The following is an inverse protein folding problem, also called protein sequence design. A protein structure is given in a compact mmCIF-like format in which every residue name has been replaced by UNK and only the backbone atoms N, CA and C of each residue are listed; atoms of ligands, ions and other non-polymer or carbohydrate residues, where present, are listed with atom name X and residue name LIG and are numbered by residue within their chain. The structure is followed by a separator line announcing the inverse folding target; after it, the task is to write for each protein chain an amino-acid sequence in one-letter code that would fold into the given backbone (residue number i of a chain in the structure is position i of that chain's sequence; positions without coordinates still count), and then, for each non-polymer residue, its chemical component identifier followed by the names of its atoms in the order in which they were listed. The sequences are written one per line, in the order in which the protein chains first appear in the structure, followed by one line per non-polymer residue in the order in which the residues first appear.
data_IF_084223311943
#
_entry.id   IF_084223311943
#
_cell.length_a   1.000
_cell.length_b   1.000
_cell.length_c   1.000
_cell.angle_alpha   90.00
_cell.angle_beta   90.00
_cell.angle_gamma   90.00
#
_symmetry.space_group_name_H-M   'P 1'
#
loop_
_entity.id
_entity.type
_entity.pdbx_description
1 polymer ?
#
# COMPACT_ATOMS: atom_id res chain seq x y z
N UNK A 1 13.09 15.72 -3.28
CA UNK A 1 12.38 16.41 -1.91
C UNK A 1 10.84 15.99 -2.23
N UNK A 2 10.28 15.80 -0.92
CA UNK A 2 8.81 15.33 -0.83
C UNK A 2 7.95 16.69 -1.17
N UNK A 3 7.11 16.59 -2.03
CA UNK A 3 5.97 18.20 -1.87
C UNK A 3 4.74 17.39 -2.49
N UNK A 4 3.74 18.51 -2.51
CA UNK A 4 2.11 18.09 -3.08
C UNK A 4 2.65 17.87 -4.69
N UNK A 5 1.96 17.12 -5.29
CA UNK A 5 2.03 17.08 -6.29
C UNK A 5 0.63 16.39 -7.38
N UNK A 6 0.60 17.29 -8.76
CA UNK A 6 -0.47 17.28 -9.36
C UNK A 6 0.09 16.15 -10.81
N UNK A 7 -0.18 14.64 -10.80
CA UNK A 7 -0.33 13.35 -11.59
C UNK A 7 -0.56 14.49 -12.62
N UNK A 8 -1.61 15.50 -12.41
CA UNK A 8 -2.22 15.64 -14.37
C UNK A 8 -1.49 16.81 -14.46
N UNK A 9 -0.79 17.76 -14.41
CA UNK A 9 -0.10 18.67 -14.43
C UNK A 9 1.70 18.45 -14.29
N UNK A 10 1.71 17.29 -14.13
CA UNK A 10 3.41 17.16 -14.05
C UNK A 10 4.78 17.31 -13.09
N UNK A 11 3.64 18.22 -12.04
CA UNK A 11 4.50 19.15 -11.10
C UNK A 11 3.92 19.48 -10.20
N UNK A 12 4.94 19.68 -9.04
CA UNK A 12 4.46 19.99 -7.97
C UNK A 12 3.60 21.29 -7.78
N UNK A 13 2.16 20.91 -6.78
CA UNK A 13 1.21 21.74 -6.73
C UNK A 13 1.34 22.38 -5.14
N UNK A 14 1.66 23.94 -5.49
CA UNK A 14 2.01 25.13 -4.75
C UNK A 14 0.34 25.53 -4.38
N UNK A 15 0.72 25.95 -3.00
CA UNK A 15 -0.61 26.39 -2.33
C UNK A 15 -1.71 27.25 -3.44
N UNK A 16 -1.39 28.27 -4.18
CA UNK A 16 -2.26 28.92 -4.95
C UNK A 16 -2.53 27.95 -6.53
N UNK A 17 -1.80 27.28 -6.76
CA UNK A 17 -2.75 25.72 -7.39
C UNK A 17 -3.10 24.91 -7.09
N UNK A 18 -3.91 25.33 -5.93
CA UNK A 18 -5.25 24.51 -5.48
C UNK A 18 -6.18 25.13 -5.26
N UNK A 19 -7.84 23.78 -5.58
CA UNK A 19 -8.84 24.59 -5.59
C UNK A 19 -9.10 23.92 -3.92
N UNK A 20 -8.19 23.14 -3.28
CA UNK A 20 -8.96 22.81 -1.41
C UNK A 20 -7.79 22.63 -1.13
N UNK A 21 -7.25 22.57 0.48
CA UNK A 21 -6.52 22.00 1.16
C UNK A 21 -4.73 23.42 0.98
N UNK A 22 -5.11 24.58 0.91
CA UNK A 22 -4.29 25.64 0.80
C UNK A 22 -3.63 25.41 2.42
N UNK A 23 -1.98 25.18 2.10
CA UNK A 23 -1.42 25.08 3.21
C UNK A 23 -1.52 23.60 3.55
N UNK A 24 -1.62 22.69 3.18
CA UNK A 24 -1.56 21.08 3.47
C UNK A 24 -0.32 20.66 3.24
N UNK A 25 0.55 20.41 3.92
CA UNK A 25 2.13 19.43 3.33
C UNK A 25 1.60 17.75 3.34
N UNK A 26 2.87 17.41 2.80
CA UNK A 26 3.46 16.30 2.71
C UNK A 26 2.94 15.67 4.37
N UNK A 27 2.59 14.50 4.83
CA UNK A 27 2.14 13.88 6.00
C UNK A 27 3.40 12.64 6.00
N UNK A 28 4.26 12.37 6.97
CA UNK A 28 4.93 11.02 6.72
C UNK A 28 4.07 9.89 7.60
N UNK A 29 4.15 8.58 7.15
CA UNK A 29 3.68 7.39 7.84
C UNK A 29 4.83 6.56 8.02
N UNK A 30 4.94 5.65 8.85
CA UNK A 30 5.39 4.24 8.81
C UNK A 30 4.62 3.33 8.20
N UNK A 31 5.24 2.86 6.71
CA UNK A 31 4.63 1.42 5.81
C UNK A 31 4.91 0.05 6.68
N UNK A 32 4.11 -0.44 7.24
CA UNK A 32 4.51 -1.72 7.77
C UNK A 32 3.97 -2.37 6.27
N UNK A 33 5.14 -3.52 6.36
CA UNK A 33 5.30 -4.74 5.25
C UNK A 33 4.85 -6.26 6.51
N UNK A 34 3.58 -6.64 5.91
CA UNK A 34 2.84 -7.85 6.24
C UNK A 34 3.28 -8.66 5.04
N UNK A 35 3.88 -9.86 5.60
CA UNK A 35 4.29 -10.53 4.30
C UNK A 35 2.79 -12.13 4.97
N UNK A 36 2.28 -12.54 3.47
CA UNK A 36 0.95 -13.02 3.91
C UNK A 36 2.08 -14.28 3.48
N UNK A 37 1.25 -15.16 4.82
CA UNK A 37 1.98 -16.86 4.53
C UNK A 37 1.00 -17.75 3.88
N UNK A 38 1.81 -18.99 3.29
CA UNK A 38 0.60 -19.83 3.07
C UNK A 38 0.21 -20.06 4.12
N UNK A 39 -1.48 -21.74 3.44
CA UNK A 39 -1.90 -21.29 2.80
C UNK A 39 -2.42 -20.09 2.20
N UNK A 40 -1.88 -19.43 1.12
CA UNK A 40 -2.77 -17.81 0.50
C UNK A 40 -4.02 -18.35 0.40
N UNK A 41 -4.91 -17.29 0.33
CA UNK A 41 -6.13 -17.12 0.15
C UNK A 41 -6.21 -17.55 -1.68
N UNK A 42 -7.58 -18.15 -2.05
CA UNK A 42 -7.71 -18.29 -3.06
C UNK A 42 -7.64 -17.12 -4.10
N UNK A 43 -7.98 -16.20 -3.96
CA UNK A 43 -8.03 -14.96 -4.62
C UNK A 43 -6.65 -14.73 -5.28
N UNK A 44 -5.50 -15.20 -4.07
CA UNK A 44 -4.09 -14.76 -4.39
C UNK A 44 -2.97 -15.86 -4.92
N UNK A 45 -3.59 -17.22 -4.97
CA UNK A 45 -2.96 -18.22 -5.14
C UNK A 45 -2.31 -18.52 -6.51
N UNK A 46 -2.95 -17.62 -7.60
CA UNK A 46 -2.37 -16.96 -9.17
C UNK A 46 -0.80 -16.30 -8.61
N UNK A 47 -0.72 -15.73 -7.27
CA UNK A 47 0.83 -14.96 -7.10
C UNK A 47 1.81 -15.84 -6.73
N UNK A 48 1.40 -17.06 -6.53
CA UNK A 48 2.31 -18.09 -6.01
C UNK A 48 3.95 -17.94 -6.49
N UNK A 49 5.35 -18.13 -5.38
CA UNK A 49 6.61 -17.68 -5.68
C UNK A 49 6.76 -16.44 -6.07
N UNK A 50 5.60 -15.49 -5.84
CA UNK A 50 6.14 -13.99 -5.40
C UNK A 50 6.23 -13.74 -3.70
N UNK A 51 6.59 -12.97 -3.23
CA UNK A 51 6.53 -12.54 -2.22
C UNK A 51 5.25 -11.42 -2.20
N UNK A 52 4.04 -11.54 -1.24
CA UNK A 52 3.54 -10.70 -0.91
C UNK A 52 3.34 -10.51 0.05
N UNK A 53 2.60 -8.60 0.21
CA UNK A 53 3.07 -8.14 1.57
C UNK A 53 1.39 -7.01 1.38
N UNK A 54 0.97 -7.35 2.72
CA UNK A 54 -0.17 -6.75 3.14
C UNK A 54 0.85 -5.19 3.63
N UNK A 55 0.24 -3.96 2.71
CA UNK A 55 0.85 -2.82 3.57
C UNK A 55 0.15 -2.09 4.34
N UNK A 56 -0.01 -1.73 5.46
CA UNK A 56 -1.08 -0.63 6.90
C UNK A 56 0.24 0.37 7.04
N UNK A 57 -0.26 1.26 6.90
CA UNK A 57 0.14 3.01 7.61
C UNK A 57 0.14 2.87 8.94
N UNK A 58 1.03 3.48 9.55
CA UNK A 58 0.72 4.08 11.04
C UNK A 58 1.82 5.09 11.48
N UNK A 59 1.01 5.72 12.50
CA UNK A 59 1.85 7.31 12.85
C UNK A 59 2.80 6.08 14.41
N UNK A 60 2.22 5.01 14.94
CA UNK A 60 3.07 4.94 16.19
C UNK A 60 3.43 3.53 15.92
N UNK A 61 4.66 3.66 15.09
CA UNK A 61 5.72 2.70 15.15
C UNK A 61 5.97 1.49 16.23
N UNK A 62 6.50 2.29 17.41
CA UNK A 62 6.35 1.71 18.53
C UNK A 62 5.57 1.09 19.30
N UNK A 63 4.33 0.62 18.45
CA UNK A 63 3.08 -0.02 18.57
C UNK A 63 2.95 -1.36 18.60
N UNK A 64 4.34 -1.62 17.60
CA UNK A 64 4.05 -2.71 16.82
C UNK A 64 4.50 -4.01 17.28
N UNK A 65 5.21 -3.98 18.51
CA UNK A 65 5.46 -5.43 19.16
C UNK A 65 4.20 -6.08 19.44
N UNK A 66 3.11 -5.08 19.78
CA UNK A 66 1.70 -5.65 20.44
C UNK A 66 0.58 -5.95 19.64
N UNK A 67 0.77 -6.25 18.28
CA UNK A 67 -0.04 -6.45 17.32
C UNK A 67 -0.63 -8.26 17.22
N UNK A 68 -1.80 -8.13 17.41
CA UNK A 68 -2.85 -9.08 17.44
C UNK A 68 -3.44 -9.68 15.91
N UNK A 69 -3.32 -8.64 15.31
CA UNK A 69 -4.27 -9.03 13.83
C UNK A 69 -4.03 -7.89 12.78
N UNK A 70 -4.49 -8.14 11.59
CA UNK A 70 -4.39 -6.97 11.06
C UNK A 70 -5.89 -6.86 10.36
N UNK A 71 -6.50 -5.36 10.20
CA UNK A 71 -7.93 -5.11 9.77
C UNK A 71 -7.81 -4.53 8.89
N UNK A 72 -8.73 -5.22 7.86
CA UNK A 72 -9.17 -5.24 6.23
C UNK A 72 -11.14 -4.84 6.80
N UNK A 73 -11.13 -3.94 5.56
CA UNK A 73 -12.47 -3.56 5.52
C UNK A 73 -13.07 -4.64 4.00
N UNK A 74 -14.31 -5.59 4.82
CA UNK A 74 -14.67 -6.33 3.63
C UNK A 74 -15.04 -5.82 2.49
N UNK A 75 -15.87 -4.87 2.47
CA UNK A 75 -16.75 -4.09 1.33
C UNK A 75 -15.53 -3.26 0.40
N UNK A 76 -14.28 -3.39 0.74
CA UNK A 76 -13.68 -2.18 0.38
C UNK A 76 -12.80 -2.91 -0.89
N UNK A 77 -12.95 -2.47 -2.00
CA UNK A 77 -11.36 -2.82 -2.96
C UNK A 77 -9.97 -2.52 -2.77
N UNK A 78 -9.66 -3.70 -3.04
CA UNK A 78 -8.34 -3.55 -2.89
C UNK A 78 -7.42 -3.91 -4.39
N UNK A 79 -6.31 -3.68 -4.29
CA UNK A 79 -5.12 -4.01 -5.56
C UNK A 79 -4.39 -4.38 -5.23
N UNK A 80 -3.13 -5.56 -5.12
CA UNK A 80 -1.96 -6.15 -5.35
C UNK A 80 -1.49 -5.44 -6.84
N UNK A 81 -0.59 -4.84 -6.77
CA UNK A 81 0.59 -4.38 -7.63
C UNK A 81 1.79 -4.81 -7.31
N UNK A 82 2.86 -4.69 -8.37
CA UNK A 82 4.36 -5.06 -8.10
C UNK A 82 5.16 -3.84 -8.62
N UNK A 83 5.59 -4.36 -7.15
CA UNK A 83 6.53 -3.20 -6.99
C UNK A 83 8.41 -2.97 -7.62
N UNK A 84 9.13 -2.40 -7.64
CA UNK A 84 10.09 -2.34 -8.18
C UNK A 84 11.62 -3.64 -8.27
N UNK A 85 11.30 -3.89 -6.94
CA UNK A 85 11.88 -5.56 -6.17
C UNK A 85 11.21 -6.21 -7.00
N UNK A 86 10.16 -6.46 -7.94
CA UNK A 86 9.57 -7.53 -7.43
C UNK A 86 8.17 -8.03 -7.02
N UNK A 87 8.61 -7.88 -5.77
CA UNK A 87 7.64 -8.37 -4.33
C UNK A 87 5.75 -7.30 -4.80
N UNK A 88 4.98 -8.32 -4.45
CA UNK A 88 3.52 -7.59 -4.55
C UNK A 88 2.77 -7.07 -3.22
N UNK A 89 2.57 -5.63 -3.46
CA UNK A 89 1.67 -5.19 -2.24
C UNK A 89 0.60 -4.97 -2.61
N UNK A 90 -0.21 -5.11 -1.58
CA UNK A 90 -1.76 -5.31 -1.31
C UNK A 90 -2.41 -3.97 -0.40
N UNK A 91 -2.71 -3.08 -1.50
CA UNK A 91 -3.34 -1.81 -0.58
C UNK A 91 -4.21 -1.19 -1.46
N UNK A 92 -4.98 -0.02 -1.30
CA UNK A 92 -6.01 0.53 -1.83
C UNK A 92 -5.23 1.34 -3.17
N UNK A 93 -6.18 1.50 -4.21
CA UNK A 93 -5.32 2.33 -5.78
C UNK A 93 -4.95 3.62 -5.07
N UNK A 94 -5.56 4.21 -4.41
CA UNK A 94 -4.79 5.53 -4.05
C UNK A 94 -3.96 5.53 -2.94
N UNK A 95 -3.71 4.50 -2.31
CA UNK A 95 -2.09 4.15 -1.94
C UNK A 95 -0.95 3.73 -2.39
N UNK A 96 -1.72 3.28 -3.77
CA UNK A 96 -0.08 2.80 -4.19
C UNK A 96 -0.20 3.64 -5.29
N UNK A 97 -0.87 4.46 -5.80
CA UNK A 97 -1.15 6.11 -6.62
C UNK A 97 -0.08 6.77 -6.02
N UNK A 98 -0.03 7.03 -4.94
CA UNK A 98 0.83 7.92 -4.06
C UNK A 98 2.32 6.87 -4.04
N UNK A 99 2.12 6.33 -3.89
CA UNK A 99 3.65 5.36 -3.50
C UNK A 99 4.09 5.18 -5.10
N UNK A 100 3.23 4.95 -6.17
CA UNK A 100 3.87 5.06 -7.73
C UNK A 100 5.36 6.48 -8.07
N UNK A 101 4.60 7.87 -7.23
CA UNK A 101 5.31 8.81 -7.24
C UNK A 101 6.31 8.59 -6.50
N UNK A 102 6.07 8.14 -5.51
CA UNK A 102 7.38 8.32 -4.39
C UNK A 102 8.56 7.06 -4.66
N UNK A 103 8.81 6.20 -5.99
CA UNK A 103 9.51 5.39 -6.34
C UNK A 103 9.60 4.11 -5.71
N UNK A 104 8.11 3.45 -5.23
CA UNK A 104 7.85 2.39 -5.50
C UNK A 104 7.49 1.71 -6.23
N UNK A 105 7.11 2.25 -7.50
CA UNK A 105 7.40 1.46 -8.92
C UNK A 105 8.39 1.43 -9.97
N UNK A 106 8.30 0.68 -10.79
CA UNK A 106 9.38 0.66 -11.90
C UNK A 106 9.52 1.60 -12.55
N UNK A 107 8.05 2.38 -12.77
CA UNK A 107 7.87 3.09 -13.56
C UNK A 107 7.30 4.70 -12.76
N UNK A 108 7.60 5.93 -12.83
CA UNK A 108 6.82 6.81 -11.90
C UNK A 108 5.66 6.69 -12.07
N UNK A 109 4.54 7.18 -11.24
CA UNK A 109 3.28 7.57 -11.71
C UNK A 109 2.48 5.97 -12.35
N UNK A 110 3.08 4.89 -12.62
CA UNK A 110 2.59 3.84 -13.25
C UNK A 110 2.47 2.79 -12.18
N UNK A 111 1.33 2.49 -11.84
CA UNK A 111 0.79 1.18 -11.24
C UNK A 111 0.50 -0.01 -11.79
N UNK A 112 1.69 -1.16 -11.55
CA UNK A 112 1.58 -2.39 -12.79
C UNK A 112 0.25 -3.07 -11.57
N UNK A 113 -0.87 -3.32 -11.93
CA UNK A 113 -2.07 -3.79 -11.16
C UNK A 113 -1.48 -5.40 -11.61
N UNK A 114 -1.32 -6.22 -10.65
CA UNK A 114 -1.26 -7.68 -11.11
C UNK A 114 -2.94 -8.57 -10.57
N UNK A 115 -3.86 -7.90 -9.60
CA UNK A 115 -4.69 -8.47 -8.98
C UNK A 115 -5.77 -7.32 -8.35
N UNK A 116 -7.02 -7.16 -8.58
CA UNK A 116 -7.69 -6.53 -7.74
C UNK A 116 -8.47 -8.01 -6.94
N UNK A 117 -9.28 -7.33 -6.32
CA UNK A 117 -9.69 -8.58 -5.18
C UNK A 117 -10.51 -7.25 -3.79
N UNK A 118 -11.31 -8.29 -3.30
CA UNK A 118 -12.22 -7.78 -2.17
C UNK A 118 -11.76 -7.60 -0.83
N UNK A 119 -12.20 -7.07 0.27
CA UNK A 119 -10.99 -7.23 1.60
C UNK A 119 -11.55 -8.19 2.33
N UNK A 120 -12.99 -8.91 1.79
CA UNK A 120 -13.33 -10.31 1.85
C UNK A 120 -12.60 -11.36 1.61
N UNK A 121 -12.32 -11.05 0.66
CA UNK A 121 -11.32 -12.02 -0.10
C UNK A 121 -10.14 -12.76 0.58
N UNK A 122 -9.25 -11.47 1.23
CA UNK A 122 -7.94 -11.73 2.16
C UNK A 122 -8.34 -11.90 4.09
N UNK A 123 -9.79 -11.87 3.59
CA UNK A 123 -10.09 -12.27 5.89
C UNK A 123 -9.67 -13.73 5.90
N UNK A 124 -9.14 -14.14 6.82
CA UNK A 124 -8.67 -16.02 7.59
C UNK A 124 -6.77 -15.57 6.54
N UNK A 125 -6.85 -14.92 6.42
CA UNK A 125 -4.92 -14.59 5.70
C UNK A 125 -4.06 -14.78 6.91
N UNK A 126 -2.93 -15.86 6.80
CA UNK A 126 -1.92 -15.78 7.59
C UNK A 126 -0.77 -14.97 8.07
N UNK A 127 -0.43 -13.93 8.45
CA UNK A 127 0.34 -12.81 8.56
C UNK A 127 1.75 -12.98 9.47
N UNK A 128 3.44 -12.81 8.63
CA UNK A 128 3.89 -12.98 9.32
C UNK A 128 4.26 -11.46 9.12
N UNK A 129 4.69 -10.83 10.91
CA UNK A 129 4.77 -8.93 10.76
C UNK A 129 6.36 -8.78 11.49
N UNK A 130 6.80 -7.74 11.36
CA UNK A 130 8.36 -7.96 11.34
C UNK A 130 8.69 -7.80 13.00
N UNK A 131 7.94 -7.35 13.82
CA UNK A 131 8.26 -7.08 15.41
C UNK A 131 7.93 -7.71 16.49
N UNK A 132 6.31 -9.17 16.16
CA UNK A 132 5.67 -9.70 17.01
C UNK A 132 6.06 -10.90 16.93
N UNK A 133 6.58 -11.63 18.19
CA UNK A 133 6.61 -12.67 17.96
C UNK A 133 5.82 -14.59 17.83
#
# INVERSE_FOLDING_TARGET
RYTIYSPKDGQPCMDHDRQTGEGVGPQEYTLIKMKVIEPYPLKLSGLRGKNIFLVAATLRPETMFGQTNCWIRPDMKYIGFETQNGDIFICTQRAARNMSYQGFTKTNGVVPVVKELMGEEILGAALSVPLTS
#
